data_IF_150918063396
#
_entry.id   IF_150918063396
#
_cell.length_a   1.000
_cell.length_b   1.000
_cell.length_c   1.000
_cell.angle_alpha   90.00
_cell.angle_beta   90.00
_cell.angle_gamma   90.00
#
_symmetry.space_group_name_H-M   'P 1'
#
loop_
_entity.id
_entity.type
_entity.pdbx_description
1 polymer ?
#
# COMPACT_ATOMS: atom_id res chain seq x y z
N UNK A 1 25.27 -29.99 -7.55
CA UNK A 1 26.33 -28.62 -7.37
C UNK A 1 25.86 -27.58 -7.57
N UNK A 2 24.97 -26.97 -6.87
CA UNK A 2 24.74 -25.16 -6.54
C UNK A 2 25.41 -24.90 -6.46
N UNK A 3 26.80 -24.21 -6.80
CA UNK A 3 27.46 -23.22 -6.11
C UNK A 3 26.90 -22.12 -4.91
N UNK A 4 26.61 -21.73 -4.40
CA UNK A 4 26.78 -20.63 -3.35
C UNK A 4 26.50 -19.49 -3.68
N UNK A 5 26.27 -18.63 -4.58
CA UNK A 5 26.33 -17.35 -5.10
C UNK A 5 25.55 -16.60 -4.71
N UNK A 6 25.10 -16.06 -3.57
CA UNK A 6 23.70 -15.36 -2.99
C UNK A 6 23.82 -14.13 -2.97
N UNK A 7 25.32 -13.70 -1.91
CA UNK A 7 25.63 -12.06 -1.65
C UNK A 7 25.46 -11.34 -2.21
N UNK A 8 26.43 -11.01 -3.52
CA UNK A 8 26.54 -10.06 -4.31
C UNK A 8 25.91 -9.70 -5.67
N UNK A 9 24.49 -11.49 -5.43
CA UNK A 9 23.55 -11.28 -6.54
C UNK A 9 22.42 -10.31 -6.22
N UNK A 10 22.02 -10.44 -5.26
CA UNK A 10 20.78 -9.49 -4.02
C UNK A 10 20.95 -7.70 -4.73
N UNK A 11 22.23 -7.21 -4.35
CA UNK A 11 22.41 -6.15 -4.51
C UNK A 11 22.44 -5.35 -6.36
N UNK A 12 22.95 -6.79 -6.93
CA UNK A 12 22.76 -6.58 -8.90
C UNK A 12 21.31 -6.93 -9.12
N UNK A 13 20.20 -7.73 -7.74
CA UNK A 13 18.88 -7.59 -8.36
C UNK A 13 18.12 -6.38 -7.59
N UNK A 14 18.57 -5.62 -7.19
CA UNK A 14 18.73 -4.11 -6.65
C UNK A 14 17.90 -3.33 -7.86
N UNK A 15 16.94 -3.07 -8.90
CA UNK A 15 17.12 -2.94 -10.23
C UNK A 15 18.09 -1.64 -10.37
N UNK A 16 19.25 -1.95 -11.25
CA UNK A 16 19.94 -0.93 -11.16
C UNK A 16 19.27 0.09 -11.87
N UNK A 17 19.36 1.23 -10.82
CA UNK A 17 18.25 2.41 -11.22
C UNK A 17 18.47 2.78 -12.50
N UNK A 18 18.96 2.85 -13.39
CA UNK A 18 19.97 3.47 -14.94
C UNK A 18 19.15 1.97 -15.77
N UNK A 19 18.99 1.15 -15.75
CA UNK A 19 18.29 0.14 -16.73
C UNK A 19 16.96 0.88 -16.73
N UNK A 20 16.65 1.14 -18.36
CA UNK A 20 15.61 0.89 -18.82
C UNK A 20 14.71 -0.27 -19.06
N UNK A 21 13.36 -0.91 -18.53
CA UNK A 21 13.24 -1.79 -18.88
C UNK A 21 13.13 -2.46 -20.32
N UNK A 22 13.63 -3.64 -20.96
CA UNK A 22 13.81 -4.05 -22.43
C UNK A 22 12.06 -4.13 -22.87
N UNK A 23 12.09 -3.56 -24.11
CA UNK A 23 10.55 -3.02 -24.59
C UNK A 23 9.83 -4.11 -24.76
N UNK A 24 8.44 -4.34 -24.55
CA UNK A 24 8.31 -5.71 -25.04
C UNK A 24 8.39 -7.02 -23.50
N UNK A 25 9.22 -6.45 -22.48
CA UNK A 25 8.98 -7.03 -21.48
C UNK A 25 7.89 -6.78 -21.07
N UNK A 26 7.30 -8.04 -20.22
CA UNK A 26 6.48 -7.81 -18.74
C UNK A 26 6.56 -6.31 -17.93
N UNK A 27 7.52 -6.24 -17.34
CA UNK A 27 7.85 -5.07 -16.85
C UNK A 27 7.58 -3.56 -17.44
N UNK A 28 8.15 -3.42 -18.53
CA UNK A 28 8.05 -2.44 -19.44
C UNK A 28 6.45 -2.27 -19.61
N UNK A 29 5.62 -3.18 -19.64
CA UNK A 29 3.96 -3.54 -20.27
C UNK A 29 3.44 -2.79 -18.51
N UNK A 30 4.40 -3.13 -17.61
CA UNK A 30 3.15 -2.76 -16.36
C UNK A 30 3.76 -1.52 -16.33
N UNK A 31 4.74 -0.77 -16.42
CA UNK A 31 4.71 0.42 -16.20
C UNK A 31 4.06 1.39 -17.46
N UNK A 32 3.81 0.93 -18.32
CA UNK A 32 2.99 1.17 -19.75
C UNK A 32 1.74 1.33 -19.45
N UNK A 33 0.99 0.46 -18.46
CA UNK A 33 -0.40 0.32 -18.27
C UNK A 33 -0.65 1.19 -16.96
N UNK A 34 0.47 0.97 -15.97
CA UNK A 34 0.16 1.77 -14.47
C UNK A 34 0.05 3.41 -15.20
N UNK A 35 1.07 4.05 -16.49
CA UNK A 35 0.80 5.43 -16.44
C UNK A 35 -0.64 5.74 -17.68
N UNK A 36 -0.66 4.55 -18.36
CA UNK A 36 -1.95 4.73 -19.21
C UNK A 36 -3.14 4.82 -18.01
N UNK A 37 -3.55 4.53 -17.09
CA UNK A 37 -4.30 4.12 -15.78
C UNK A 37 -4.34 5.82 -15.20
N UNK A 38 -2.73 6.01 -14.93
CA UNK A 38 -2.81 7.31 -14.14
C UNK A 38 -3.29 8.28 -15.17
N UNK A 39 -3.22 8.04 -16.46
CA UNK A 39 -3.67 9.61 -17.40
C UNK A 39 -4.98 9.71 -17.39
N UNK A 40 -5.78 8.22 -17.54
CA UNK A 40 -6.96 8.16 -17.62
C UNK A 40 -7.96 8.57 -16.41
N UNK A 41 -7.15 7.97 -15.42
CA UNK A 41 -7.64 8.64 -13.62
C UNK A 41 -8.13 10.15 -13.56
N UNK A 42 -6.36 10.74 -14.25
CA UNK A 42 -6.59 12.52 -14.54
C UNK A 42 -7.78 12.84 -15.19
N UNK A 43 -7.77 12.18 -16.29
CA UNK A 43 -8.91 12.84 -17.69
C UNK A 43 -10.35 12.39 -16.61
N UNK A 44 -10.64 11.61 -16.31
CA UNK A 44 -11.67 10.93 -16.15
C UNK A 44 -11.93 12.46 -14.40
N UNK A 45 -11.23 12.45 -13.59
CA UNK A 45 -11.05 13.47 -12.65
C UNK A 45 -11.62 14.50 -12.87
N UNK A 46 -10.60 15.48 -14.03
CA UNK A 46 -10.66 16.61 -14.55
C UNK A 46 -12.31 16.85 -15.17
N UNK A 47 -12.33 15.71 -16.17
CA UNK A 47 -13.86 15.41 -16.40
C UNK A 47 -15.36 15.86 -15.67
N UNK A 48 -15.01 14.84 -14.28
CA UNK A 48 -15.74 14.67 -13.67
C UNK A 48 -16.16 16.18 -12.53
N UNK A 49 -15.28 16.94 -12.20
CA UNK A 49 -15.11 17.91 -11.23
C UNK A 49 -15.53 19.59 -12.72
N UNK A 50 -14.91 19.12 -13.82
CA UNK A 50 -15.97 20.20 -14.92
C UNK A 50 -17.03 20.12 -15.13
N UNK A 51 -17.72 19.10 -14.55
CA UNK A 51 -19.91 19.31 -15.06
C UNK A 51 -20.09 19.96 -14.60
N UNK A 52 -21.25 21.04 -15.36
CA UNK A 52 -21.48 22.24 -15.30
C UNK A 52 -22.49 22.22 -14.01
N UNK A 53 -22.54 23.03 -13.22
CA UNK A 53 -23.95 22.98 -12.22
C UNK A 53 -24.29 21.26 -11.35
N UNK A 54 -23.16 20.81 -11.67
CA UNK A 54 -23.10 19.45 -10.63
C UNK A 54 -23.27 19.55 -9.19
N UNK A 55 -24.56 18.91 -8.84
CA UNK A 55 -24.70 19.30 -7.01
C UNK A 55 -25.10 17.76 -6.64
N UNK A 56 -24.49 17.09 -6.00
CA UNK A 56 -24.41 15.71 -5.42
C UNK A 56 -25.02 15.82 -3.85
N UNK A 57 -26.32 15.89 -3.79
CA UNK A 57 -27.13 15.78 -2.35
C UNK A 57 -27.65 17.16 -2.21
N UNK A 58 -28.10 17.59 -1.28
CA UNK A 58 -28.33 18.39 -0.25
C UNK A 58 -27.79 19.34 0.17
N UNK A 59 -27.76 20.75 0.17
CA UNK A 59 -26.69 21.81 0.31
C UNK A 59 -26.24 21.84 1.46
N UNK A 60 -24.63 21.61 1.87
CA UNK A 60 -24.28 21.21 3.35
C UNK A 60 -24.06 19.91 3.38
N UNK A 61 -24.84 18.77 2.92
CA UNK A 61 -24.46 17.51 3.00
C UNK A 61 -24.39 16.75 1.86
N UNK A 62 -23.34 17.09 0.93
CA UNK A 62 -22.53 16.06 0.12
C UNK A 62 -21.74 15.35 0.22
N UNK A 63 -21.48 14.64 -0.67
CA UNK A 63 -20.09 14.00 -0.58
C UNK A 63 -19.77 13.95 -1.30
N UNK A 64 -19.04 15.54 -1.69
CA UNK A 64 -18.30 16.42 -3.09
C UNK A 64 -16.93 15.73 -2.19
N UNK A 65 -16.51 16.41 -1.34
CA UNK A 65 -15.19 16.29 -0.15
C UNK A 65 -14.75 15.17 0.11
N UNK A 66 -15.72 13.89 -0.22
CA UNK A 66 -14.96 12.83 -0.01
C UNK A 66 -14.84 12.21 -1.70
N UNK A 67 -15.15 12.72 -2.30
CA UNK A 67 -14.59 11.96 -3.72
C UNK A 67 -13.78 12.89 -4.35
N UNK A 68 -13.46 14.41 -3.78
CA UNK A 68 -12.22 15.07 -3.92
C UNK A 68 -10.84 14.11 -3.66
N UNK A 69 -11.26 13.68 -1.91
CA UNK A 69 -10.24 12.66 -1.45
C UNK A 69 -9.78 11.66 -1.90
N UNK A 70 -10.73 11.23 -2.30
CA UNK A 70 -10.60 9.62 -2.83
C UNK A 70 -10.34 9.80 -4.27
N UNK A 71 -10.70 10.34 -5.13
CA UNK A 71 -9.97 10.76 -6.38
C UNK A 71 -8.50 11.01 -6.64
N UNK A 72 -7.79 12.14 -5.89
CA UNK A 72 -6.55 12.73 -5.74
C UNK A 72 -5.61 11.66 -4.85
N UNK A 73 -5.82 10.45 -3.83
CA UNK A 73 -6.13 9.51 -3.01
C UNK A 73 -5.36 8.41 -4.35
N UNK A 74 -6.31 8.01 -5.24
CA UNK A 74 -5.98 7.30 -6.70
C UNK A 74 -5.03 7.91 -7.41
N UNK A 75 -5.04 9.14 -7.52
CA UNK A 75 -4.09 9.41 -8.43
C UNK A 75 -2.94 9.84 -8.24
N UNK A 76 -2.64 9.83 -6.81
CA UNK A 76 -0.90 9.91 -6.09
C UNK A 76 -0.86 8.68 -5.86
N UNK A 77 -1.78 7.28 -5.77
CA UNK A 77 -1.28 6.00 -5.60
C UNK A 77 -0.62 5.64 -7.39
N UNK A 78 -1.74 6.06 -8.17
CA UNK A 78 -1.15 5.78 -9.66
C UNK A 78 -0.50 6.49 -10.02
N UNK A 79 0.10 7.69 -10.19
CA UNK A 79 1.69 8.22 -10.14
C UNK A 79 2.41 7.87 -9.19
N UNK A 80 2.78 7.32 -8.23
CA UNK A 80 3.64 6.21 -7.57
C UNK A 80 3.48 4.76 -8.36
N UNK A 81 2.88 4.44 -8.20
CA UNK A 81 3.14 3.26 -9.13
C UNK A 81 3.38 2.80 -10.73
N UNK A 82 2.94 4.04 -10.76
CA UNK A 82 3.38 4.18 -12.04
C UNK A 82 5.01 5.15 -12.94
N UNK A 83 5.77 4.95 -11.99
CA UNK A 83 7.07 6.04 -12.03
C UNK A 83 7.23 7.15 -12.63
N UNK A 84 6.04 7.77 -12.68
CA UNK A 84 6.11 9.23 -12.83
C UNK A 84 6.01 9.88 -11.96
N UNK A 85 6.07 9.29 -10.82
CA UNK A 85 6.09 10.54 -9.45
C UNK A 85 7.24 9.13 -8.60
N UNK A 86 8.74 9.77 -9.39
CA UNK A 86 9.90 8.66 -8.71
C UNK A 86 10.48 8.30 -7.43
N UNK A 87 10.12 9.73 -6.23
CA UNK A 87 9.79 9.37 -5.04
C UNK A 87 8.32 10.33 -4.42
N UNK A 88 8.28 10.43 -3.08
CA UNK A 88 7.22 10.96 -2.69
C UNK A 88 6.74 12.36 -2.51
N UNK A 89 8.06 12.92 -2.73
CA UNK A 89 7.90 14.12 -2.69
C UNK A 89 7.73 14.83 -4.33
N UNK A 90 8.18 14.59 -5.17
CA UNK A 90 7.79 14.18 -6.87
C UNK A 90 6.29 14.33 -6.64
N UNK A 91 5.83 13.26 -6.37
CA UNK A 91 4.04 12.28 -6.35
C UNK A 91 3.45 13.42 -5.54
N UNK A 92 3.94 13.97 -4.56
CA UNK A 92 3.06 14.71 -3.77
C UNK A 92 2.82 16.33 -4.55
N UNK A 93 3.66 16.79 -4.73
CA UNK A 93 4.70 18.23 -5.82
C UNK A 93 3.37 17.97 -6.77
N UNK A 94 3.70 16.78 -7.73
CA UNK A 94 2.52 16.66 -8.85
C UNK A 94 1.37 16.58 -8.95
N UNK A 95 0.80 15.63 -7.87
CA UNK A 95 -0.59 15.69 -7.77
C UNK A 95 -1.28 17.33 -6.69
N UNK A 96 -0.39 17.72 -6.00
CA UNK A 96 -1.23 18.83 -5.87
C UNK A 96 -0.71 19.98 -6.70
N UNK A 97 -0.18 20.08 -7.05
CA UNK A 97 -0.55 20.70 -8.27
C UNK A 97 -1.43 20.81 -9.36
N UNK A 98 -1.78 19.38 -9.96
CA UNK A 98 -2.87 18.91 -10.01
C UNK A 98 -4.32 19.62 -9.63
N UNK A 99 -4.02 19.41 -8.24
CA UNK A 99 -5.03 19.91 -7.14
C UNK A 99 -5.64 21.47 -7.25
N UNK A 100 -4.46 22.13 -6.94
CA UNK A 100 -4.89 23.54 -7.10
C UNK A 100 -5.01 23.84 -9.23
N UNK A 101 -4.84 23.19 -10.28
CA UNK A 101 -5.08 23.60 -11.49
C UNK A 101 -6.18 23.44 -11.85
N UNK A 102 -6.75 22.01 -11.27
CA UNK A 102 -8.11 21.72 -10.89
C UNK A 102 -8.95 22.76 -10.45
N UNK A 103 -8.66 22.81 -9.35
CA UNK A 103 -9.94 24.18 -8.57
C UNK A 103 -10.01 25.30 -9.14
N UNK A 104 -8.49 25.56 -9.78
CA UNK A 104 -8.45 27.11 -10.80
C UNK A 104 -8.84 27.15 -11.76
N UNK A 105 -9.18 25.84 -12.21
CA UNK A 105 -10.11 25.82 -13.44
C UNK A 105 -11.57 26.13 -13.79
N UNK A 106 -12.04 25.23 -12.25
CA UNK A 106 -14.07 25.37 -12.27
C UNK A 106 -13.99 26.78 -12.07
N UNK A 107 -13.02 27.37 -11.77
CA UNK A 107 -13.63 29.17 -12.07
C UNK A 107 -13.62 29.79 -13.24
N UNK A 108 -13.68 28.82 -14.08
CA UNK A 108 -13.93 28.90 -15.93
C UNK A 108 -15.57 29.59 -15.78
N UNK A 109 -15.48 30.68 -16.97
CA UNK A 109 -16.89 31.15 -17.63
C UNK A 109 -17.54 30.40 -17.96
N UNK A 110 -18.55 30.13 -17.65
CA UNK A 110 -19.56 28.88 -17.80
C UNK A 110 -20.01 27.06 -17.54
N UNK A 111 -19.01 27.36 -16.51
CA UNK A 111 -19.03 26.29 -15.42
C UNK A 111 -19.85 26.49 -14.42
N UNK A 112 -20.27 27.82 -13.92
CA UNK A 112 -21.20 28.40 -12.53
C UNK A 112 -20.45 27.63 -11.24
N UNK A 113 -18.73 27.46 -11.21
CA UNK A 113 -18.30 27.05 -9.87
C UNK A 113 -17.42 27.97 -9.67
N UNK A 114 -17.27 28.04 -7.96
CA UNK A 114 -16.55 28.79 -7.64
C UNK A 114 -15.33 28.46 -6.97
N UNK A 115 -13.93 28.70 -6.89
CA UNK A 115 -12.89 27.80 -6.24
C UNK A 115 -13.15 27.40 -4.46
N UNK A 116 -13.50 25.87 -4.14
CA UNK A 116 -13.45 26.09 -2.42
C UNK A 116 -12.35 25.54 -2.11
N UNK A 117 -11.81 26.50 -0.86
CA UNK A 117 -10.62 26.18 -0.54
C UNK A 117 -10.62 24.73 0.17
N UNK A 118 -12.02 24.48 1.03
CA UNK A 118 -12.26 23.24 1.62
C UNK A 118 -12.51 21.79 0.51
N UNK A 119 -11.88 21.85 -0.77
CA UNK A 119 -12.41 20.77 -1.31
C UNK A 119 -10.21 20.79 -2.06
N UNK A 120 -9.80 21.55 -2.22
CA UNK A 120 -8.24 21.58 -2.47
C UNK A 120 -7.71 20.95 -0.48
N UNK A 121 -8.27 21.05 -0.12
CA UNK A 121 -7.66 20.28 1.32
C UNK A 121 -8.16 19.46 1.28
N UNK A 122 -9.40 18.69 0.68
CA UNK A 122 -9.69 17.54 0.79
C UNK A 122 -8.90 16.50 -0.14
N UNK A 123 -8.50 16.82 -1.07
CA UNK A 123 -7.16 16.96 -2.16
C UNK A 123 -6.34 16.37 -1.43
N UNK A 124 -5.57 17.24 -0.74
CA UNK A 124 -4.37 17.28 -0.14
C UNK A 124 -4.13 16.39 1.27
N UNK A 125 -5.39 16.29 1.77
CA UNK A 125 -5.40 14.96 2.39
C UNK A 125 -5.57 13.58 1.62
N UNK A 126 -6.29 13.47 0.67
CA UNK A 126 -6.13 12.35 0.10
C UNK A 126 -4.92 12.00 -0.56
N UNK A 127 -3.96 13.33 -1.30
CA UNK A 127 -2.69 13.07 -1.38
C UNK A 127 -1.90 12.58 -0.61
N UNK A 128 -1.93 13.32 0.86
CA UNK A 128 -1.08 12.40 1.80
C UNK A 128 -1.17 11.30 2.62
N UNK A 129 -2.74 11.04 2.64
CA UNK A 129 -3.09 9.46 2.86
C UNK A 129 -2.35 8.27 1.68
N UNK A 130 -2.45 8.82 0.70
CA UNK A 130 -2.08 7.68 -0.11
C UNK A 130 -0.62 7.58 -0.10
N UNK A 131 -0.07 8.86 -0.18
CA UNK A 131 1.46 9.01 0.39
C UNK A 131 1.91 7.64 1.42
N UNK A 132 1.33 8.17 2.37
CA UNK A 132 1.55 7.42 3.78
C UNK A 132 1.33 5.63 3.63
N UNK A 133 0.55 5.19 2.65
CA UNK A 133 0.16 4.04 2.13
C UNK A 133 1.25 3.68 1.35
N UNK A 134 1.59 4.53 0.52
CA UNK A 134 2.90 4.02 -0.65
C UNK A 134 4.05 3.84 0.38
N UNK A 135 4.30 4.33 1.06
CA UNK A 135 5.75 4.62 2.15
C UNK A 135 5.40 3.55 2.90
N UNK A 136 4.44 2.77 3.51
CA UNK A 136 4.28 2.17 4.60
C UNK A 136 4.59 0.82 4.01
N UNK A 137 3.54 0.53 2.75
CA UNK A 137 3.95 -0.72 1.88
C UNK A 137 5.42 -0.77 0.97
N UNK A 138 6.32 0.31 0.67
CA UNK A 138 7.85 0.00 0.47
C UNK A 138 8.13 -0.98 0.57
N UNK A 139 9.07 -1.37 -0.31
CA UNK A 139 10.37 -2.03 0.06
C UNK A 139 11.35 -2.14 1.40
N UNK A 140 11.53 -2.62 2.00
CA UNK A 140 11.86 -2.26 3.82
C UNK A 140 13.53 -2.71 3.36
N UNK A 141 14.29 -2.16 3.79
CA UNK A 141 15.81 -2.19 3.20
C UNK A 141 16.50 -2.86 4.00
N UNK A 142 15.70 -2.94 5.58
CA UNK A 142 16.56 -3.80 6.87
C UNK A 142 15.77 -5.08 6.26
N UNK A 143 16.05 -6.45 7.02
CA UNK A 143 16.10 -7.73 7.41
C UNK A 143 16.65 -8.72 6.67
N UNK A 144 16.38 -10.05 7.13
CA UNK A 144 17.49 -11.21 6.36
C UNK A 144 17.13 -10.92 4.92
N UNK A 145 18.00 -11.71 4.23
CA UNK A 145 17.97 -11.88 2.82
C UNK A 145 16.30 -12.48 2.19
N UNK A 146 16.07 -13.60 3.23
CA UNK A 146 15.41 -14.32 2.96
C UNK A 146 14.00 -13.50 2.70
N UNK A 147 13.52 -12.26 4.03
CA UNK A 147 12.64 -11.47 3.72
C UNK A 147 12.81 -10.18 3.15
N UNK A 148 13.93 -10.14 2.34
CA UNK A 148 14.21 -8.87 1.26
C UNK A 148 13.81 -10.01 -0.17
N UNK A 149 14.32 -11.25 -0.70
CA UNK A 149 13.69 -11.73 -1.20
C UNK A 149 12.08 -12.06 -1.48
N UNK A 150 11.03 -12.32 -0.33
CA UNK A 150 10.14 -12.29 -0.44
C UNK A 150 9.41 -11.30 -0.68
N UNK A 151 9.92 -9.65 -0.36
CA UNK A 151 9.50 -8.61 -0.79
C UNK A 151 9.60 -8.43 -2.71
N UNK A 152 10.85 -8.49 -2.65
CA UNK A 152 11.03 -8.67 -4.18
C UNK A 152 10.23 -9.85 -4.99
N UNK A 153 9.93 -10.59 -4.37
CA UNK A 153 9.04 -11.23 -4.96
C UNK A 153 7.56 -10.36 -5.05
N UNK A 154 7.25 -10.29 -4.26
CA UNK A 154 5.64 -9.34 -4.10
C UNK A 154 5.85 -8.63 -4.96
N UNK A 155 6.72 -7.72 -5.09
CA UNK A 155 6.75 -6.71 -6.29
C UNK A 155 6.97 -7.29 -7.80
N UNK A 156 7.73 -7.94 -8.05
CA UNK A 156 7.45 -8.91 -8.96
C UNK A 156 6.34 -9.29 -9.75
N UNK A 157 5.61 -10.31 -8.65
CA UNK A 157 4.71 -10.46 -8.56
C UNK A 157 3.14 -9.46 -9.20
N UNK A 158 3.44 -8.59 -8.46
CA UNK A 158 2.54 -7.15 -8.69
C UNK A 158 2.89 -6.61 -9.93
N UNK A 159 3.98 -6.51 -10.30
CA UNK A 159 4.28 -5.79 -11.56
C UNK A 159 3.91 -6.82 -12.53
N UNK A 160 4.15 -8.16 -12.58
CA UNK A 160 4.11 -9.22 -13.41
C UNK A 160 2.13 -9.28 -13.58
N UNK A 161 1.39 -9.09 -12.83
CA UNK A 161 -0.07 -8.90 -12.52
C UNK A 161 -0.42 -7.56 -13.43
N UNK A 162 -0.12 -6.37 -12.91
CA UNK A 162 -0.05 -5.18 -13.93
C UNK A 162 0.26 -5.16 -15.20
N UNK A 163 1.29 -6.09 -16.16
CA UNK A 163 1.51 -6.25 -16.93
C UNK A 163 0.28 -6.69 -18.42
N UNK A 164 -0.94 -7.15 -17.77
CA UNK A 164 -2.01 -7.28 -18.32
C UNK A 164 -3.13 -6.47 -18.69
N UNK A 165 -3.37 -6.04 -19.51
CA UNK A 165 -4.74 -5.15 -19.26
C UNK A 165 -5.77 -5.75 -19.03
N UNK A 166 -6.35 -7.08 -19.21
CA UNK A 166 -7.31 -7.87 -18.40
C UNK A 166 -7.25 -7.99 -17.60
N UNK A 167 -5.87 -7.91 -16.32
CA UNK A 167 -6.15 -7.67 -14.78
C UNK A 167 -6.46 -6.40 -14.14
N UNK A 168 -6.35 -5.34 -15.01
CA UNK A 168 -6.59 -4.11 -15.28
C UNK A 168 -8.61 -3.94 -15.13
N UNK A 169 -8.90 -4.75 -16.03
CA UNK A 169 -10.28 -4.85 -16.18
C UNK A 169 -10.82 -5.86 -15.46
N UNK A 170 -10.55 -6.57 -14.35
CA UNK A 170 -10.84 -7.50 -13.20
C UNK A 170 -10.57 -6.95 -11.75
N UNK A 171 -9.71 -5.73 -12.21
CA UNK A 171 -9.62 -4.91 -10.69
C UNK A 171 -10.91 -3.35 -10.60
N UNK A 172 -10.44 -3.25 -11.88
CA UNK A 172 -12.00 -2.05 -12.03
C UNK A 172 -13.16 -3.19 -11.81
N UNK A 173 -13.46 -4.22 -12.29
CA UNK A 173 -14.98 -4.93 -12.11
C UNK A 173 -15.46 -5.60 -10.85
N UNK A 174 -14.55 -5.81 -10.33
CA UNK A 174 -14.13 -6.56 -9.05
C UNK A 174 -14.52 -4.81 -7.68
N UNK A 175 -13.72 -3.62 -8.01
CA UNK A 175 -14.12 -2.80 -7.52
C UNK A 175 -15.38 -1.97 -7.62
N UNK A 176 -15.63 -1.78 -8.94
CA UNK A 176 -16.89 -1.67 -9.38
C UNK A 176 -18.14 -2.69 -8.48
N UNK A 177 -18.24 -3.60 -8.63
CA UNK A 177 -18.92 -4.68 -8.12
C UNK A 177 -18.69 -4.89 -6.20
N UNK A 178 -17.71 -4.05 -5.80
CA UNK A 178 -17.43 -4.27 -4.57
C UNK A 178 -18.99 -3.35 -3.74
N UNK A 179 -18.37 -1.71 -4.60
CA UNK A 179 -18.91 0.02 -4.68
C UNK A 179 -20.42 -0.57 -4.76
N UNK A 180 -21.01 -1.41 -5.89
CA UNK A 180 -22.30 -1.96 -5.64
C UNK A 180 -23.36 -2.60 -4.66
N UNK A 181 -22.08 -3.68 -4.26
CA UNK A 181 -22.56 -4.00 -2.87
C UNK A 181 -22.70 -3.27 -1.47
N UNK A 182 -21.78 -2.70 -1.36
CA UNK A 182 -21.56 -1.77 -0.13
C UNK A 182 -22.01 -0.73 0.18
N UNK A 183 -22.14 -0.10 -1.08
CA UNK A 183 -22.89 1.40 -1.07
C UNK A 183 -24.06 0.86 -1.52
N UNK A 184 -24.42 -0.09 -1.94
CA UNK A 184 -26.23 -0.29 -1.82
C UNK A 184 -26.80 -0.73 -0.11
N UNK A 185 -25.71 -1.51 0.50
CA UNK A 185 -26.15 -2.15 1.83
C UNK A 185 -26.27 -1.04 2.46
N UNK A 186 -25.08 -0.21 2.36
CA UNK A 186 -25.01 1.13 3.84
C UNK A 186 -25.91 1.69 2.99
N UNK A 187 -26.44 2.29 1.85
CA UNK A 187 -27.81 3.55 1.52
C UNK A 187 -28.65 2.84 1.71
N UNK A 188 -29.55 1.29 1.85
CA UNK A 188 -30.56 1.08 2.11
C UNK A 188 -30.70 0.62 3.98
N UNK A 189 -29.60 0.43 4.57
CA UNK A 189 -29.37 -0.29 6.11
C UNK A 189 -28.81 1.05 6.64
N UNK A 190 -28.11 2.12 6.18
CA UNK A 190 -27.68 3.09 6.81
C UNK A 190 -28.57 4.46 6.87
N UNK A 191 -29.29 4.01 6.95
CA UNK A 191 -30.61 5.31 7.24
C UNK A 191 -30.88 5.98 8.55
N UNK A 192 -29.79 7.08 8.44
CA UNK A 192 -28.90 7.52 9.39
C UNK A 192 -29.82 8.92 9.46
N UNK A 193 -30.60 9.66 10.45
CA UNK A 193 -30.94 10.49 10.86
C UNK A 193 -30.19 12.09 10.49
N UNK A 194 -29.02 11.34 10.70
CA UNK A 194 -27.79 12.91 11.29
C UNK A 194 -26.90 12.36 9.66
N UNK A 195 -26.70 11.51 8.76
CA UNK A 195 -26.02 11.50 7.70
C UNK A 195 -26.35 10.88 6.42
N UNK A 196 -27.14 12.07 5.42
CA UNK A 196 -27.66 11.94 4.23
C UNK A 196 -27.44 10.06 3.50
N UNK A 197 -28.70 10.04 2.98
CA UNK A 197 -28.40 8.43 2.31
C UNK A 197 -27.89 8.43 1.51
N UNK A 198 -27.43 9.19 0.69
CA UNK A 198 -26.32 9.89 -0.58
C UNK A 198 -24.87 9.43 -0.15
N UNK A 199 -24.72 10.46 1.04
CA UNK A 199 -23.05 9.62 1.52
C UNK A 199 -23.34 8.75 2.05
N UNK A 200 -23.79 8.23 2.74
CA UNK A 200 -24.12 6.40 3.17
C UNK A 200 -23.54 5.69 1.83
N UNK A 201 -24.30 6.31 0.83
CA UNK A 201 -24.15 5.10 -0.32
C UNK A 201 -22.86 5.50 -1.17
N UNK A 202 -22.06 6.79 -1.21
CA UNK A 202 -20.70 7.16 -1.05
C UNK A 202 -19.44 6.24 -0.55
N UNK A 203 -20.09 6.58 1.08
CA UNK A 203 -19.27 5.83 1.68
C UNK A 203 -18.80 4.37 1.73
N UNK A 204 -20.17 4.13 1.56
CA UNK A 204 -20.15 2.42 1.11
C UNK A 204 -19.17 2.23 0.05
N UNK A 205 -19.92 2.74 -1.25
CA UNK A 205 -19.08 2.80 -2.48
C UNK A 205 -17.65 2.73 -2.61
N UNK A 206 -17.12 4.15 -2.37
CA UNK A 206 -15.56 3.92 -1.95
C UNK A 206 -15.32 2.71 -1.20
N UNK A 207 -15.83 2.68 0.03
CA UNK A 207 -15.08 1.38 0.95
C UNK A 207 -15.22 -0.09 0.23
N UNK A 208 -16.22 -0.07 -0.56
CA UNK A 208 -16.12 -1.67 -1.60
C UNK A 208 -15.47 -1.80 -2.50
N UNK A 209 -15.55 -0.64 -3.14
CA UNK A 209 -14.58 -0.79 -4.11
C UNK A 209 -12.80 -0.85 -3.52
N UNK A 210 -12.44 0.09 -2.52
CA UNK A 210 -11.36 -0.49 -1.93
C UNK A 210 -10.77 -1.79 -2.24
N UNK A 211 -11.79 -2.25 -0.98
CA UNK A 211 -11.69 -3.67 -0.58
C UNK A 211 -11.98 -4.73 -2.02
N UNK A 212 -12.95 -4.47 -2.67
CA UNK A 212 -12.81 -5.47 -3.97
C UNK A 212 -11.78 -5.42 -4.79
N UNK A 213 -10.91 -4.06 -5.00
CA UNK A 213 -9.85 -3.88 -5.83
C UNK A 213 -9.01 -4.44 -5.20
N UNK A 214 -8.68 -4.61 -3.58
CA UNK A 214 -7.58 -5.34 -3.22
C UNK A 214 -7.49 -6.57 -3.02
N UNK A 215 -8.42 -7.32 -2.51
CA UNK A 215 -8.68 -8.44 -2.84
C UNK A 215 -8.32 -9.23 -4.24
N UNK A 216 -8.87 -8.74 -5.51
CA UNK A 216 -8.55 -9.08 -6.55
C UNK A 216 -6.93 -8.87 -7.00
N UNK A 217 -6.38 -7.61 -6.26
CA UNK A 217 -4.91 -7.61 -6.08
C UNK A 217 -4.13 -8.16 -5.44
N UNK A 218 -4.64 -8.56 -4.47
CA UNK A 218 -3.91 -9.95 -3.35
C UNK A 218 -3.86 -11.20 -4.11
N UNK A 219 -5.25 -11.55 -4.74
CA UNK A 219 -5.25 -12.90 -5.49
C UNK A 219 -4.31 -12.81 -6.60
N UNK A 220 -4.75 -11.82 -7.44
CA UNK A 220 -3.90 -11.59 -8.97
C UNK A 220 -2.23 -11.80 -8.63
N UNK A 221 -1.88 -11.25 -7.87
CA UNK A 221 -0.52 -10.82 -6.75
C UNK A 221 0.32 -12.62 -6.43
N UNK A 222 -0.71 -13.57 -5.77
CA UNK A 222 -0.36 -14.81 -5.39
C UNK A 222 -0.23 -15.38 -6.53
N UNK A 223 -1.52 -15.01 -7.34
CA UNK A 223 -1.33 -16.72 -9.04
C UNK A 223 -0.27 -15.93 -9.73
N UNK A 224 0.53 -14.13 -9.64
CA UNK A 224 1.49 -14.00 -10.54
C UNK A 224 2.49 -14.44 -9.81
N UNK A 225 3.17 -14.86 -8.48
CA UNK A 225 4.05 -15.35 -8.11
C UNK A 225 3.88 -16.98 -8.43
N UNK A 226 3.06 -17.82 -8.43
CA UNK A 226 3.32 -19.00 -8.28
C UNK A 226 3.92 -19.37 -10.07
N UNK A 227 3.37 -18.37 -11.45
CA UNK A 227 3.54 -18.42 -12.10
C UNK A 227 5.24 -18.12 -12.34
N UNK A 228 5.93 -17.02 -11.37
CA UNK A 228 6.88 -16.89 -11.80
C UNK A 228 7.67 -17.98 -11.39
N UNK A 229 7.72 -18.69 -10.13
CA UNK A 229 7.79 -19.69 -9.88
C UNK A 229 8.07 -21.11 -11.20
N UNK A 230 6.65 -21.00 -11.53
CA UNK A 230 6.53 -22.78 -12.59
C UNK A 230 6.93 -21.96 -14.06
N UNK A 231 7.29 -21.04 -14.68
CA UNK A 231 7.93 -20.55 -15.31
C UNK A 231 9.57 -20.15 -14.87
N UNK A 232 10.18 -19.99 -14.35
CA UNK A 232 11.44 -19.72 -13.67
C UNK A 232 11.92 -18.02 -13.95
N UNK A 233 10.80 -16.88 -13.93
CA UNK A 233 11.02 -16.07 -14.55
C UNK A 233 11.95 -15.16 -13.52
N UNK A 234 12.88 -14.31 -14.33
CA UNK A 234 14.18 -13.33 -13.85
C UNK A 234 12.71 -12.23 -12.90
N UNK A 235 13.48 -12.14 -11.68
CA UNK A 235 12.81 -11.29 -11.03
C UNK A 235 13.03 -9.88 -11.51
N UNK A 236 13.91 -9.38 -11.92
CA UNK A 236 14.21 -8.29 -12.58
C UNK A 236 13.50 -7.96 -14.18
N UNK A 237 13.27 -8.50 -15.18
CA UNK A 237 12.47 -7.80 -16.38
C UNK A 237 11.27 -9.08 -16.42
N UNK A 238 11.19 -9.86 -15.46
CA UNK A 238 10.05 -10.67 -15.73
C UNK A 238 9.65 -11.83 -16.78
N UNK A 239 10.96 -11.96 -17.98
CA UNK A 239 11.45 -12.77 -18.92
C UNK A 239 11.47 -14.26 -18.37
N UNK A 240 11.14 -15.15 -19.17
CA UNK A 240 11.39 -16.61 -18.66
C UNK A 240 12.92 -17.01 -18.44
N UNK A 241 13.27 -17.59 -18.10
CA UNK A 241 15.07 -17.65 -17.80
C UNK A 241 15.22 -19.13 -18.21
N UNK A 242 16.30 -20.11 -19.03
CA UNK A 242 16.99 -21.00 -19.17
C UNK A 242 16.98 -21.54 -17.91
N UNK A 243 17.31 -22.94 -18.24
CA UNK A 243 17.66 -23.67 -16.67
C UNK A 243 18.78 -23.22 -15.41
N UNK A 244 19.68 -22.65 -16.34
CA UNK A 244 20.95 -22.06 -15.42
C UNK A 244 20.17 -20.77 -14.98
N UNK A 245 19.55 -20.03 -14.63
CA UNK A 245 18.77 -19.53 -13.79
C UNK A 245 19.02 -17.52 -14.24
N UNK A 246 20.03 -17.95 -14.96
CA UNK A 246 20.66 -16.88 -15.41
C UNK A 246 19.56 -16.18 -16.51
N UNK A 247 19.29 -14.91 -16.56
CA UNK A 247 18.45 -14.34 -17.84
C UNK A 247 19.61 -13.58 -19.14
N UNK A 248 18.77 -14.73 -20.13
CA UNK A 248 19.88 -13.95 -21.48
C UNK A 248 19.23 -12.67 -21.96
N UNK A 249 18.19 -11.68 -21.24
CA UNK A 249 18.04 -10.64 -21.85
C UNK A 249 18.52 -9.80 -20.99
N UNK A 250 18.89 -9.62 -19.55
CA UNK A 250 19.32 -8.98 -18.48
C UNK A 250 20.00 -9.80 -17.74
N UNK A 251 21.24 -9.21 -17.22
CA UNK A 251 22.10 -9.54 -16.37
C UNK A 251 21.55 -9.66 -14.33
N UNK A 252 19.92 -9.91 -15.27
CA UNK A 252 19.20 -10.40 -13.39
C UNK A 252 18.81 -12.02 -13.79
N UNK A 253 18.37 -12.10 -12.22
CA UNK A 253 18.51 -13.86 -12.48
C UNK A 253 16.97 -14.26 -11.94
N UNK A 254 16.63 -15.46 -11.90
CA UNK A 254 15.59 -16.01 -10.71
C UNK A 254 16.20 -16.76 -9.61
N UNK A 255 15.34 -16.01 -8.95
CA UNK A 255 15.65 -16.85 -7.46
C UNK A 255 14.55 -17.59 -6.84
N UNK A 256 14.65 -19.01 -6.54
CA UNK A 256 13.34 -19.91 -6.00
C UNK A 256 13.05 -19.22 -4.55
N UNK A 257 12.02 -19.69 -4.48
CA UNK A 257 11.24 -18.93 -2.84
C UNK A 257 11.97 -19.60 -2.17
N UNK A 258 12.57 -18.76 -0.84
CA UNK A 258 13.53 -19.65 0.19
C UNK A 258 12.63 -20.50 0.45
N UNK A 259 12.77 -21.92 1.12
CA UNK A 259 12.43 -22.45 1.79
C UNK A 259 12.26 -22.31 3.28
N UNK A 260 10.88 -22.40 3.46
CA UNK A 260 10.61 -22.31 5.09
C UNK A 260 8.84 -22.13 5.18
N UNK A 261 8.09 -22.35 6.83
CA UNK A 261 6.59 -21.76 6.82
C UNK A 261 6.43 -20.70 6.86
N UNK A 262 5.36 -19.71 5.60
CA UNK A 262 4.81 -18.94 4.99
C UNK A 262 3.72 -18.46 6.60
N UNK A 263 4.34 -18.13 7.73
CA UNK A 263 3.61 -17.65 9.34
C UNK A 263 4.55 -16.49 9.46
N UNK A 264 4.21 -15.02 9.11
CA UNK A 264 4.09 -13.86 9.79
C UNK A 264 2.63 -13.03 8.92
N UNK A 265 2.92 -12.97 8.07
CA UNK A 265 1.39 -11.92 7.47
C UNK A 265 0.44 -11.94 7.70
N UNK A 266 -0.63 -13.19 7.93
CA UNK A 266 -1.81 -13.41 8.46
C UNK A 266 -2.02 -12.66 9.67
N UNK A 267 -0.89 -12.57 11.11
CA UNK A 267 -0.94 -11.82 11.93
C UNK A 267 -0.51 -10.42 12.39
N UNK A 268 0.29 -10.34 10.90
CA UNK A 268 0.49 -8.57 11.19
C UNK A 268 -0.89 -8.07 10.57
N UNK A 269 -1.28 -8.68 9.38
CA UNK A 269 -2.36 -8.29 9.21
C UNK A 269 -3.81 -8.13 10.03
N UNK A 270 -3.69 -9.58 10.63
CA UNK A 270 -5.01 -8.97 11.74
C UNK A 270 -4.74 -8.13 12.73
N UNK A 271 -3.57 -8.46 13.61
CA UNK A 271 -2.82 -6.87 14.23
C UNK A 271 -3.83 -5.77 14.11
N UNK A 272 -3.06 -5.44 12.57
CA UNK A 272 -3.22 -4.16 11.66
C UNK A 272 -5.03 -4.50 11.99
N UNK A 273 -5.56 -5.15 11.14
CA UNK A 273 -7.21 -4.70 11.28
C UNK A 273 -8.11 -4.47 13.03
N UNK A 274 -7.38 -5.60 13.91
CA UNK A 274 -7.50 -5.04 15.08
C UNK A 274 -7.31 -3.62 15.39
N UNK A 275 -6.81 -2.98 15.13
CA UNK A 275 -6.23 -1.89 15.72
C UNK A 275 -6.55 -0.58 15.38
N UNK A 276 -7.13 -0.84 13.82
CA UNK A 276 -7.52 0.38 12.83
C UNK A 276 -9.06 0.23 13.49
N UNK A 277 -9.86 -1.09 13.59
CA UNK A 277 -11.01 -1.13 14.40
C UNK A 277 -11.10 -0.31 15.84
N UNK A 278 -10.28 -0.33 16.46
CA UNK A 278 -10.03 0.25 18.02
C UNK A 278 -9.69 1.22 17.45
N UNK A 279 -8.52 2.31 16.99
CA UNK A 279 -8.98 3.00 16.88
C UNK A 279 -10.35 4.18 16.36
N UNK A 280 -10.95 3.20 15.18
CA UNK A 280 -11.96 3.94 14.52
C UNK A 280 -13.68 3.74 15.64
N UNK A 281 -13.36 2.68 16.19
CA UNK A 281 -14.49 3.01 17.46
C UNK A 281 -13.97 3.58 18.60
N UNK A 282 -12.94 4.08 18.71
CA UNK A 282 -12.39 5.12 20.07
C UNK A 282 -12.85 6.67 19.02
N UNK A 283 -12.69 6.74 17.71
CA UNK A 283 -12.98 8.05 17.10
C UNK A 283 -14.35 8.15 17.19
N UNK A 284 -15.25 7.49 17.00
CA UNK A 284 -16.45 7.39 17.36
C UNK A 284 -17.07 7.74 18.95
N UNK A 285 -16.46 7.21 19.88
CA UNK A 285 -16.62 6.64 21.49
C UNK A 285 -16.37 8.13 21.40
N UNK A 286 -15.40 9.03 21.05
CA UNK A 286 -14.94 10.60 21.51
C UNK A 286 -16.18 11.35 20.91
N UNK A 287 -16.40 11.48 19.80
CA UNK A 287 -17.38 12.09 18.90
C UNK A 287 -19.08 12.00 19.71
N UNK A 288 -19.48 10.54 20.17
CA UNK A 288 -20.99 10.08 20.60
C UNK A 288 -21.23 10.52 22.02
N UNK A 289 -19.83 10.56 22.67
CA UNK A 289 -20.02 10.39 23.90
C UNK A 289 -20.31 11.87 24.88
N UNK A 290 -19.76 12.38 24.44
CA UNK A 290 -20.83 14.44 24.37
C UNK A 290 -22.32 14.11 24.84
N UNK A 291 -22.91 13.38 23.93
CA UNK A 291 -24.35 13.28 23.39
C UNK A 291 -24.93 12.13 24.60
N UNK A 292 -24.24 10.90 25.29
CA UNK A 292 -24.56 10.32 26.06
C UNK A 292 -25.02 11.27 27.42
N UNK A 293 -26.48 11.04 27.98
CA UNK A 293 -26.97 11.86 29.07
C UNK A 293 -26.13 11.20 30.25
N UNK A 294 -25.70 11.73 31.52
CA UNK A 294 -25.16 11.09 32.34
C UNK A 294 -23.90 10.46 32.68
N UNK A 295 -23.01 10.54 31.84
CA UNK A 295 -21.78 10.25 32.11
C UNK A 295 -20.44 11.63 32.14
N UNK A 296 -20.09 12.15 33.71
CA UNK A 296 -19.34 12.74 34.05
C UNK A 296 -18.10 12.58 33.97
N UNK A 297 -17.01 11.37 32.73
CA UNK A 297 -15.81 11.28 33.04
C UNK A 297 -15.49 12.28 32.27
N UNK A 298 -13.92 12.54 33.43
CA UNK A 298 -12.88 13.37 33.12
C UNK A 298 -12.87 14.58 32.05
N UNK A 299 -13.19 15.79 32.05
CA UNK A 299 -13.16 16.96 31.12
C UNK A 299 -12.05 16.73 30.60
N UNK A 300 -11.12 16.01 30.20
CA UNK A 300 -9.79 16.99 29.36
C UNK A 300 -9.97 17.66 28.64
N UNK A 301 -9.25 19.22 28.97
CA UNK A 301 -9.64 20.09 28.20
C UNK A 301 -9.49 20.71 26.31
N UNK A 302 -8.38 19.32 26.36
CA UNK A 302 -7.72 19.40 24.86
C UNK A 302 -8.65 18.78 24.11
N UNK A 303 -9.68 17.77 24.52
CA UNK A 303 -10.61 16.69 23.81
C UNK A 303 -11.71 17.52 23.69
N UNK A 304 -12.09 18.31 24.50
CA UNK A 304 -13.03 19.65 24.56
C UNK A 304 -12.98 20.30 23.74
N UNK A 305 -11.82 21.03 23.44
CA UNK A 305 -11.36 21.96 22.62
C UNK A 305 -11.55 20.90 20.88
N UNK A 306 -11.09 20.18 20.71
CA UNK A 306 -10.73 19.39 19.54
C UNK A 306 -12.36 18.74 19.32
N UNK A 307 -12.89 18.48 19.88
CA UNK A 307 -14.42 18.35 19.68
C UNK A 307 -15.44 19.48 19.21
N UNK A 308 -15.24 20.52 19.70
CA UNK A 308 -15.92 22.11 19.43
C UNK A 308 -15.19 21.92 18.04
N UNK A 309 -13.97 22.34 18.07
CA UNK A 309 -13.32 22.62 16.24
C UNK A 309 -14.10 21.63 15.25
N UNK A 310 -13.98 20.22 15.89
CA UNK A 310 -14.74 18.92 14.98
C UNK A 310 -15.80 19.35 14.49
N UNK A 311 -16.76 20.01 15.66
CA UNK A 311 -17.85 20.19 15.32
C UNK A 311 -18.60 21.52 14.48
N UNK A 312 -17.16 22.47 14.40
CA UNK A 312 -17.47 23.65 13.44
C UNK A 312 -17.35 22.93 12.15
N UNK A 313 -16.79 22.08 11.81
CA UNK A 313 -16.62 21.43 10.47
C UNK A 313 -18.06 21.16 9.66
N UNK A 314 -17.93 21.35 8.17
CA UNK A 314 -19.03 21.10 7.46
C UNK A 314 -19.04 19.47 7.84
N UNK A 315 -20.31 18.17 7.97
CA UNK A 315 -20.09 17.01 7.61
C UNK A 315 -19.41 16.17 6.70
N UNK A 316 -19.31 16.85 5.50
CA UNK A 316 -18.92 16.34 4.95
C UNK A 316 -16.91 16.41 4.71
N UNK A 317 -16.84 17.13 5.31
CA UNK A 317 -15.26 17.24 5.66
C UNK A 317 -14.32 16.89 7.03
N UNK A 318 -15.70 16.68 8.16
CA UNK A 318 -15.62 15.76 9.11
C UNK A 318 -15.07 14.43 8.86
N UNK A 319 -15.39 14.34 7.95
CA UNK A 319 -15.59 12.66 7.24
C UNK A 319 -14.39 12.76 6.44
N UNK A 320 -13.76 14.07 6.05
CA UNK A 320 -12.27 13.93 5.07
C UNK A 320 -11.54 13.51 6.18
N UNK A 321 -11.52 14.37 7.27
CA UNK A 321 -10.56 14.41 8.63
C UNK A 321 -10.38 13.26 9.08
N UNK A 322 -11.72 12.45 9.14
CA UNK A 322 -11.73 10.72 10.23
C UNK A 322 -10.69 10.34 9.04
N UNK A 323 -11.71 10.41 7.92
CA UNK A 323 -10.62 9.40 6.70
C UNK A 323 -9.57 8.96 6.69
N UNK A 324 -8.67 10.76 6.74
CA UNK A 324 -7.48 11.04 6.66
C UNK A 324 -6.73 10.44 7.83
N UNK A 325 -7.40 10.96 9.27
CA UNK A 325 -6.72 9.98 10.32
C UNK A 325 -6.58 8.74 10.71
N UNK A 326 -7.60 8.26 10.41
CA UNK A 326 -7.58 6.72 10.14
C UNK A 326 -6.40 5.93 9.16
N UNK A 327 -6.59 6.20 7.93
CA UNK A 327 -5.95 6.28 7.05
C UNK A 327 -4.41 6.77 7.30
N UNK A 328 -4.06 7.49 7.46
CA UNK A 328 -2.47 7.58 7.92
C UNK A 328 -2.37 6.88 9.50
N UNK A 329 -2.73 6.56 10.41
CA UNK A 329 -2.55 6.20 11.54
C UNK A 329 -2.35 4.06 11.00
N UNK A 330 -3.50 3.99 10.31
CA UNK A 330 -3.37 2.45 9.57
C UNK A 330 -2.00 2.40 9.06
N UNK A 331 -1.52 3.10 8.03
CA UNK A 331 -0.36 3.13 7.22
C UNK A 331 0.84 3.25 7.84
N UNK A 332 0.97 4.01 9.07
CA UNK A 332 1.29 4.15 10.11
C UNK A 332 2.07 2.87 10.82
N UNK A 333 0.97 2.41 11.30
CA UNK A 333 1.08 1.02 12.80
C UNK A 333 1.40 -0.08 11.28
N UNK A 334 1.00 -0.13 10.10
CA UNK A 334 1.39 -1.38 8.92
C UNK A 334 3.17 -0.92 8.73
N UNK A 335 3.05 0.10 8.85
CA UNK A 335 5.14 0.59 8.50
C UNK A 335 5.47 0.22 10.20
N UNK A 336 5.19 0.17 11.01
CA UNK A 336 5.97 0.09 12.03
C UNK A 336 6.18 -1.31 12.13
N UNK A 337 4.40 -2.16 12.25
CA UNK A 337 5.12 -3.70 12.40
C UNK A 337 5.39 -4.42 10.88
N UNK A 338 6.07 -3.95 9.90
CA UNK A 338 6.81 -4.19 9.00
C UNK A 338 8.38 -4.06 8.89
N UNK A 339 8.59 -2.81 9.44
CA UNK A 339 9.57 -2.46 10.19
C UNK A 339 10.53 -3.53 11.35
N UNK A 340 9.14 -3.43 12.05
CA UNK A 340 9.70 -4.96 13.16
C UNK A 340 9.75 -6.00 12.77
N UNK A 341 8.61 -6.66 11.95
CA UNK A 341 9.26 -8.24 11.22
C UNK A 341 10.34 -8.08 11.10
N UNK A 342 11.04 -7.15 9.60
CA UNK A 342 12.55 -6.77 9.20
C UNK A 342 13.25 -7.02 10.34
N UNK A 343 13.17 -6.42 10.95
CA UNK A 343 13.97 -6.57 12.28
C UNK A 343 14.34 -8.05 12.88
N UNK A 344 13.47 -8.14 13.56
CA UNK A 344 13.42 -9.79 13.97
C UNK A 344 13.63 -10.95 12.77
N UNK A 345 13.51 -10.40 11.57
CA UNK A 345 14.18 -11.27 10.73
C UNK A 345 15.51 -11.19 10.63
N UNK A 346 16.05 -10.39 10.75
CA UNK A 346 17.49 -10.13 10.88
C UNK A 346 17.84 -11.16 11.82
N UNK A 347 17.45 -11.90 12.56
CA UNK A 347 17.72 -12.93 13.50
C UNK A 347 17.51 -14.59 13.40
N UNK A 348 16.70 -14.20 12.33
CA UNK A 348 16.51 -15.76 11.35
C UNK A 348 17.80 -16.40 11.35
N UNK A 349 18.09 -17.64 11.30
CA UNK A 349 18.96 -18.31 10.96
C UNK A 349 20.17 -18.35 12.54
N UNK A 350 20.05 -16.84 13.04
CA UNK A 350 20.78 -16.97 14.00
C UNK A 350 20.05 -17.92 15.51
N UNK A 351 18.63 -17.99 15.45
CA UNK A 351 18.36 -18.66 16.97
C UNK A 351 17.26 -19.74 16.28
N UNK A 352 17.37 -21.08 17.05
CA UNK A 352 16.82 -22.11 16.42
C UNK A 352 15.10 -21.36 16.92
N UNK A 353 14.41 -22.13 15.68
CA UNK A 353 12.99 -21.40 15.90
C UNK A 353 12.03 -22.47 16.72
N UNK A 354 12.88 -23.45 17.35
CA UNK A 354 11.64 -24.51 17.99
C UNK A 354 12.06 -24.10 19.62
N UNK A 355 12.94 -24.01 19.91
CA UNK A 355 13.19 -23.83 21.10
C UNK A 355 14.19 -22.54 22.12
N UNK A 356 14.71 -21.60 20.22
CA UNK A 356 15.19 -19.96 20.77
C UNK A 356 16.94 -20.54 21.06
N UNK A 357 17.12 -21.48 21.26
CA UNK A 357 19.00 -21.59 21.03
C UNK A 357 19.68 -20.97 20.09
N UNK A 358 20.62 -20.32 20.40
CA UNK A 358 21.42 -19.75 19.66
C UNK A 358 22.36 -20.80 18.73
N UNK A 359 22.61 -20.67 17.37
CA UNK A 359 22.99 -21.77 16.82
C UNK A 359 24.21 -20.95 16.23
N UNK A 360 24.82 -20.21 16.93
CA UNK A 360 26.31 -19.63 16.15
C UNK A 360 27.18 -20.84 17.08
N UNK A 361 27.85 -21.30 15.96
CA UNK A 361 28.65 -22.55 16.19
C UNK A 361 28.35 -24.16 16.58
N UNK A 362 27.00 -23.95 16.08
CA UNK A 362 26.38 -25.55 16.43
C UNK A 362 27.03 -26.32 15.04
N UNK A 363 27.17 -27.35 14.87
CA UNK A 363 28.17 -28.29 13.98
C UNK A 363 26.91 -28.37 12.66
N UNK A 364 26.96 -27.79 11.71
CA UNK A 364 26.57 -27.75 10.39
C UNK A 364 27.59 -29.35 9.27
N UNK A 365 27.19 -29.43 8.20
CA UNK A 365 27.36 -30.18 7.31
C UNK A 365 27.73 -29.56 6.26
N UNK A 366 28.75 -29.44 5.10
CA UNK A 366 28.70 -28.64 4.23
C UNK A 366 27.57 -28.38 3.64
N UNK A 367 26.50 -28.58 3.35
CA UNK A 367 25.53 -28.00 2.74
C UNK A 367 24.90 -26.97 4.06
N UNK A 368 25.05 -26.71 4.98
CA UNK A 368 24.70 -25.78 6.22
C UNK A 368 23.39 -26.47 6.75
N UNK A 369 23.59 -27.39 6.63
CA UNK A 369 22.35 -27.75 7.54
C UNK A 369 22.97 -28.54 8.74
N UNK A 370 22.01 -28.48 10.17
CA UNK A 370 22.43 -28.40 11.25
C UNK A 370 21.26 -29.25 12.03
N UNK A 371 21.72 -30.19 13.15
CA UNK A 371 20.82 -30.04 14.38
C UNK A 371 21.19 -29.06 15.42
N UNK A 372 20.00 -28.48 15.94
CA UNK A 372 19.44 -27.84 17.17
C UNK A 372 20.40 -28.85 18.44
N UNK A 373 21.84 -27.86 18.98
CA UNK A 373 22.42 -29.19 20.17
C UNK A 373 21.78 -29.20 21.42
N UNK A 374 20.18 -28.22 21.57
CA UNK A 374 19.16 -28.48 22.79
C UNK A 374 18.24 -29.16 22.42
N UNK A 375 17.60 -28.89 21.02
CA UNK A 375 16.20 -29.53 21.17
C UNK A 375 16.34 -30.68 20.17
N UNK A 376 17.67 -30.72 19.10
CA UNK A 376 17.48 -31.81 17.97
C UNK A 376 16.74 -31.25 16.44
N UNK A 377 15.81 -30.44 16.80
CA UNK A 377 15.59 -29.68 15.40
C UNK A 377 16.79 -29.52 14.41
N UNK A 378 16.02 -29.80 13.26
CA UNK A 378 16.90 -29.96 11.83
C UNK A 378 16.88 -28.21 11.23
N UNK A 379 17.52 -27.17 11.68
CA UNK A 379 17.91 -26.31 10.67
C UNK A 379 18.79 -26.47 9.41
N UNK A 380 18.55 -25.19 8.46
CA UNK A 380 19.64 -24.81 7.34
C UNK A 380 19.90 -23.32 7.58
N UNK A 381 21.37 -23.06 7.33
CA UNK A 381 21.83 -21.81 7.74
C UNK A 381 21.73 -20.94 6.43
N UNK A 382 21.49 -20.01 6.70
CA UNK A 382 21.64 -19.27 5.23
C UNK A 382 23.66 -19.21 5.22
N UNK A 383 23.99 -19.11 3.79
CA UNK A 383 25.57 -18.92 4.16
C UNK A 383 26.09 -17.71 4.55
N UNK A 384 27.30 -18.10 5.39
CA UNK A 384 27.36 -16.63 6.02
C UNK A 384 27.78 -15.33 5.56
N UNK A 385 28.20 -15.77 4.27
CA UNK A 385 28.83 -14.73 2.95
C UNK A 385 27.88 -14.25 2.57
N UNK A 386 26.36 -14.39 2.83
CA UNK A 386 25.72 -13.63 2.13
C UNK A 386 24.77 -12.00 3.00
N UNK A 387 26.26 -11.88 4.25
CA UNK A 387 25.58 -10.64 4.98
C UNK A 387 26.78 -9.56 5.09
N UNK A 388 28.31 -9.82 4.72
CA UNK A 388 29.37 -9.11 5.17
C UNK A 388 28.88 -7.41 4.33
N UNK A 389 28.53 -7.55 3.24
CA UNK A 389 28.34 -6.67 2.22
C UNK A 389 28.00 -5.64 2.64
N UNK A 390 26.84 -5.24 3.54
CA UNK A 390 26.15 -4.55 3.69
C UNK A 390 26.42 -3.40 5.14
N UNK A 391 27.62 -3.79 5.39
CA UNK A 391 28.02 -3.09 7.18
C UNK A 391 29.10 -1.86 6.60
N UNK A 392 29.78 -1.82 5.22
CA UNK A 392 30.25 -0.61 5.16
C UNK A 392 29.37 0.69 4.77
N UNK A 393 28.35 1.27 4.34
CA UNK A 393 27.50 1.61 4.32
C UNK A 393 26.65 2.34 5.45
N UNK A 394 27.49 2.49 6.48
CA UNK A 394 27.39 3.47 7.70
C UNK A 394 27.69 4.71 7.43
N UNK A 395 28.31 5.49 6.52
CA UNK A 395 28.29 6.58 6.32
C UNK A 395 27.49 7.34 6.02
N UNK A 396 26.87 8.66 6.28
CA UNK A 396 25.85 9.75 5.78
C UNK A 396 24.36 9.05 5.56
N UNK A 397 23.96 8.81 7.02
CA UNK A 397 22.43 9.75 7.49
C UNK A 397 22.78 10.80 8.89
N UNK A 398 23.07 11.82 7.89
CA UNK A 398 22.66 13.32 8.77
C UNK A 398 21.91 14.09 7.84
N UNK A 399 20.55 14.33 8.39
CA UNK A 399 19.55 15.01 7.60
C UNK A 399 18.69 14.63 7.14
#
# INVERSE_FOLDING_TARGET
MARTLLPDHLDAIEPSRHRLPSRGSPQWWSRHWCRTAAILAMLILLVGTHIPKLVIGPPGDGPDKLLHFFGFAVIATLLRISDLGRNAVRTGFIAFSLAIVDEVTQELPGLNRSFDLMDLLADAAGIITALAWCAALAPTRRGSSSHRLRQIRRFAGLRLMLASPMNWLHITTAGVLGAMLVGVFLGVGGRNPIIGPITMVVVGGLTGFVAGAVLVVEAGCRHSIRRIDGQRRCLSCLRQTSSEGACSHCEGWYLPAPFGREVPDRQVLFRVSILVLVVAVSIVGVFFYPAIPGMSVIRLPVLESLARWHGQLQISMSMVVDATFLGVIAAWFVWWHRRRTAIASEQEGRFCLVCGHDLHGAPHDELERGRCPECGADFAMDPPNAMAGTTKQGENVTR
#
